data_IF_131920137866
#
_entry.id   IF_131920137866
#
_cell.length_a   1.000
_cell.length_b   1.000
_cell.length_c   1.000
_cell.angle_alpha   90.00
_cell.angle_beta   90.00
_cell.angle_gamma   90.00
#
_symmetry.space_group_name_H-M   'P 1'
#
loop_
_entity.id
_entity.type
_entity.pdbx_description
1 polymer ?
#
# COMPACT_ATOMS: atom_id res chain seq x y z
N UNK A 1 7.07 -21.45 17.02
CA UNK A 1 7.50 -21.45 19.28
C UNK A 1 7.91 -22.92 19.06
N UNK A 2 8.48 -23.26 19.70
CA UNK A 2 8.65 -24.44 20.66
C UNK A 2 7.48 -24.55 22.11
N UNK A 3 7.01 -25.62 22.36
CA UNK A 3 6.54 -26.11 23.29
C UNK A 3 7.50 -25.47 24.54
N UNK A 4 8.51 -25.77 24.63
CA UNK A 4 9.45 -25.14 25.94
C UNK A 4 9.01 -23.60 26.26
N UNK A 5 8.77 -22.84 25.29
CA UNK A 5 8.69 -21.59 25.06
C UNK A 5 6.69 -20.97 25.94
N UNK A 6 6.23 -21.79 25.90
CA UNK A 6 4.38 -22.26 26.03
C UNK A 6 5.33 -22.14 28.11
N UNK A 7 6.04 -23.62 27.81
CA UNK A 7 5.93 -23.36 29.93
C UNK A 7 7.41 -22.17 30.50
N UNK A 8 7.62 -21.59 29.63
CA UNK A 8 9.18 -20.67 30.00
C UNK A 8 8.36 -19.85 31.30
N UNK A 9 7.65 -19.38 31.71
CA UNK A 9 6.52 -18.62 32.66
C UNK A 9 5.97 -18.99 33.47
N UNK A 10 5.87 -18.35 34.66
CA UNK A 10 5.19 -19.32 36.19
C UNK A 10 3.88 -19.08 35.90
N UNK A 11 4.03 -17.74 35.39
CA UNK A 11 1.97 -17.17 35.34
C UNK A 11 1.59 -17.68 34.03
N UNK A 12 1.29 -18.66 33.60
CA UNK A 12 1.07 -19.86 32.03
C UNK A 12 0.02 -19.37 32.05
N UNK A 13 -1.18 -18.86 33.14
CA UNK A 13 -2.86 -18.45 32.81
C UNK A 13 -2.48 -16.97 31.86
N UNK A 14 -1.53 -16.36 32.44
CA UNK A 14 -1.69 -15.00 31.68
C UNK A 14 -0.50 -15.14 30.54
N UNK A 15 0.41 -15.69 30.78
CA UNK A 15 1.30 -15.35 29.87
C UNK A 15 0.82 -16.24 28.40
N UNK A 16 -0.19 -17.01 28.33
CA UNK A 16 -0.45 -17.95 27.30
C UNK A 16 -1.16 -17.21 26.39
N UNK A 17 -2.36 -17.00 26.74
CA UNK A 17 -3.57 -16.17 26.40
C UNK A 17 -2.87 -14.26 24.98
N UNK A 18 -1.94 -14.54 26.21
CA UNK A 18 -1.24 -12.89 26.15
C UNK A 18 -0.25 -13.08 24.82
N UNK A 19 0.35 -14.00 24.99
CA UNK A 19 1.39 -14.56 23.83
C UNK A 19 0.82 -15.01 22.79
N UNK A 20 -0.74 -15.43 22.59
CA UNK A 20 -1.68 -15.83 21.49
C UNK A 20 -1.96 -14.66 20.40
N UNK A 21 -2.59 -13.99 21.81
CA UNK A 21 -2.83 -12.44 21.08
C UNK A 21 -1.62 -11.33 20.33
N UNK A 22 -0.54 -11.70 21.27
CA UNK A 22 0.23 -11.05 20.41
C UNK A 22 1.00 -11.66 18.93
N UNK A 23 0.40 -13.27 19.02
CA UNK A 23 0.89 -13.67 17.85
C UNK A 23 0.00 -13.26 16.72
N UNK A 24 -1.36 -13.35 17.15
CA UNK A 24 -2.38 -13.04 16.62
C UNK A 24 -2.37 -11.31 15.59
N UNK A 25 -1.56 -10.38 16.46
CA UNK A 25 -1.17 -9.14 16.91
C UNK A 25 -0.31 -9.03 15.37
N UNK A 26 0.89 -9.91 15.84
CA UNK A 26 1.91 -9.62 14.24
C UNK A 26 1.75 -10.35 12.86
N UNK A 27 0.53 -11.41 13.18
CA UNK A 27 0.21 -12.16 11.76
C UNK A 27 -0.86 -10.66 11.43
N UNK A 28 -1.52 -10.39 11.91
CA UNK A 28 -2.70 -8.97 11.14
C UNK A 28 -1.79 -7.75 10.81
N UNK A 29 -0.71 -7.09 11.52
CA UNK A 29 0.35 -6.31 11.05
C UNK A 29 1.15 -6.83 9.73
N UNK A 30 1.03 -8.03 9.78
CA UNK A 30 2.48 -8.30 8.84
C UNK A 30 1.44 -8.80 7.50
N UNK A 31 0.08 -9.24 7.60
CA UNK A 31 -0.75 -9.76 6.32
C UNK A 31 -1.61 -8.11 5.94
N UNK A 32 -1.42 -7.40 6.93
CA UNK A 32 -2.64 -6.31 6.44
C UNK A 32 -1.37 -5.23 4.79
N UNK A 33 -0.03 -6.22 5.04
CA UNK A 33 0.76 -4.94 3.65
C UNK A 33 -0.24 -5.24 2.66
N UNK A 34 -0.75 -6.69 2.54
CA UNK A 34 -1.56 -7.20 1.32
C UNK A 34 -2.35 -5.99 0.50
N UNK A 35 -3.14 -5.19 1.35
CA UNK A 35 -4.33 -4.00 0.69
C UNK A 35 -3.33 -2.95 0.40
N UNK A 36 -2.19 -2.91 0.15
CA UNK A 36 -1.52 -1.57 0.40
C UNK A 36 -1.64 -0.24 1.18
N UNK A 37 -2.86 1.53 -0.20
CA UNK A 37 -2.89 2.22 1.43
C UNK A 37 -3.70 1.34 2.66
N UNK A 38 -4.82 0.97 1.87
CA UNK A 38 -5.98 0.45 2.86
C UNK A 38 -5.56 -0.02 4.26
N UNK A 39 -4.62 -1.21 3.83
CA UNK A 39 -3.68 -1.96 4.95
C UNK A 39 -2.86 -0.91 5.70
N UNK A 40 -1.91 -0.13 5.36
CA UNK A 40 -0.67 0.67 5.60
C UNK A 40 -0.36 1.77 4.68
N UNK A 41 -0.54 3.14 5.27
CA UNK A 41 -0.03 4.02 4.15
C UNK A 41 1.09 3.91 3.80
N UNK A 42 1.92 3.70 4.56
CA UNK A 42 3.94 3.17 4.26
C UNK A 42 3.99 1.31 4.41
N UNK A 43 4.74 0.77 3.16
CA UNK A 43 4.95 -0.35 3.91
C UNK A 43 6.04 -0.75 4.77
N UNK A 44 5.62 -1.44 6.13
CA UNK A 44 6.76 -1.49 7.05
C UNK A 44 7.50 -2.81 6.90
N UNK A 45 9.09 -2.73 7.29
CA UNK A 45 9.58 -4.45 7.34
C UNK A 45 9.35 -5.35 9.25
N UNK A 46 8.23 -5.61 9.20
CA UNK A 46 7.88 -6.42 10.05
C UNK A 46 8.54 -7.54 10.03
N UNK A 47 9.19 -8.19 11.05
CA UNK A 47 10.17 -9.61 10.94
C UNK A 47 9.60 -10.40 12.10
N UNK A 48 9.75 -11.72 12.03
CA UNK A 48 9.73 -12.57 12.99
C UNK A 48 10.47 -12.35 14.52
N UNK A 49 11.97 -11.14 14.08
CA UNK A 49 12.38 -11.25 15.18
C UNK A 49 12.36 -10.05 16.42
N UNK A 50 10.97 -9.02 15.53
CA UNK A 50 9.88 -8.27 16.54
C UNK A 50 9.06 -8.57 17.19
N UNK A 51 8.76 -10.12 17.13
CA UNK A 51 7.71 -11.01 18.04
C UNK A 51 8.59 -11.53 18.52
N UNK A 52 9.77 -11.88 18.32
CA UNK A 52 10.64 -12.97 19.53
C UNK A 52 11.11 -11.82 20.39
N UNK A 53 11.25 -10.80 20.15
CA UNK A 53 12.26 -9.67 21.29
C UNK A 53 10.52 -9.23 22.23
N UNK A 54 9.98 -9.52 21.45
CA UNK A 54 8.30 -8.96 22.09
C UNK A 54 7.69 -9.81 23.39
N UNK A 55 8.38 -11.20 22.75
CA UNK A 55 7.93 -12.15 24.04
C UNK A 55 8.74 -12.32 24.78
N UNK A 56 10.25 -11.95 24.69
CA UNK A 56 11.60 -12.02 26.08
C UNK A 56 10.67 -10.51 26.92
N UNK A 57 10.18 -9.57 26.58
CA UNK A 57 9.67 -8.56 27.26
C UNK A 57 8.79 -8.81 27.96
N UNK A 58 8.02 -9.39 27.03
CA UNK A 58 6.30 -10.52 27.95
C UNK A 58 6.80 -10.80 29.17
N UNK A 59 7.38 -11.97 28.92
CA UNK A 59 8.21 -12.66 30.21
C UNK A 59 8.34 -12.09 31.00
N UNK A 60 9.55 -11.10 30.74
CA UNK A 60 10.25 -10.74 31.73
C UNK A 60 9.46 -9.60 32.95
N UNK A 61 8.44 -8.98 31.41
CA UNK A 61 7.61 -8.06 32.60
C UNK A 61 6.57 -8.75 33.31
N UNK A 62 5.91 -10.20 33.05
CA UNK A 62 5.69 -10.82 33.97
C UNK A 62 5.62 -11.36 35.01
N UNK A 63 7.03 -11.95 35.24
CA UNK A 63 8.05 -12.58 35.95
C UNK A 63 8.45 -11.52 37.25
N UNK A 64 8.67 -10.54 36.72
CA UNK A 64 9.05 -9.09 37.76
C UNK A 64 7.47 -8.20 38.37
N UNK A 65 6.12 -8.17 37.65
CA UNK A 65 5.24 -7.89 38.50
C UNK A 65 4.39 -8.87 38.85
N UNK A 66 3.66 -8.34 39.98
CA UNK A 66 2.51 -9.31 40.52
C UNK A 66 1.06 -8.93 39.96
N UNK A 67 1.06 -8.24 39.14
CA UNK A 67 -0.32 -8.13 37.85
C UNK A 67 0.30 -7.94 36.64
N UNK A 68 -0.61 -7.91 35.59
CA UNK A 68 -0.43 -7.29 34.63
C UNK A 68 -0.50 -6.22 34.24
N UNK A 69 1.21 -5.91 33.50
CA UNK A 69 0.86 -4.37 33.75
C UNK A 69 0.24 -3.64 31.71
N UNK A 70 -0.65 -3.84 32.02
CA UNK A 70 -1.31 -4.25 30.31
C UNK A 70 -0.99 -2.79 29.24
N UNK A 71 -1.36 -0.92 30.61
CA UNK A 71 -0.47 0.30 30.05
C UNK A 71 1.00 -0.03 29.21
N UNK A 72 1.52 -0.67 30.46
CA UNK A 72 3.40 -0.78 30.13
C UNK A 72 3.64 -1.57 28.71
N UNK A 73 2.78 -2.87 28.31
CA UNK A 73 3.17 -3.80 27.66
C UNK A 73 2.18 -3.07 26.24
N UNK A 74 1.20 -2.43 26.08
CA UNK A 74 0.93 -1.55 24.92
C UNK A 74 1.34 -0.61 24.33
N UNK A 75 2.25 0.14 25.51
CA UNK A 75 3.46 1.25 25.26
C UNK A 75 4.39 0.30 24.58
N UNK A 76 4.93 -0.43 25.32
CA UNK A 76 6.37 -1.16 24.68
C UNK A 76 5.76 -1.38 23.29
N UNK A 77 5.26 -2.54 23.18
CA UNK A 77 5.17 -3.06 21.86
C UNK A 77 4.72 -1.90 20.86
N UNK A 78 3.48 -1.08 21.13
CA UNK A 78 2.69 -0.39 20.14
C UNK A 78 3.71 0.79 19.34
N UNK A 79 4.39 1.48 20.46
CA UNK A 79 5.40 2.75 21.00
C UNK A 79 7.13 2.41 20.58
N UNK A 80 7.38 1.21 21.16
CA UNK A 80 9.30 1.28 21.25
C UNK A 80 9.05 0.21 20.14
N UNK A 81 8.60 -0.89 20.06
CA UNK A 81 8.89 -2.42 19.24
C UNK A 81 8.19 -1.79 17.69
N UNK A 82 7.40 -1.96 17.58
CA UNK A 82 6.46 -2.07 15.99
C UNK A 82 6.40 -0.54 15.66
N UNK A 83 6.29 0.09 16.91
CA UNK A 83 6.16 1.83 16.33
C UNK A 83 7.64 2.16 16.33
N UNK A 84 8.61 2.04 16.79
CA UNK A 84 9.80 2.07 16.29
C UNK A 84 10.14 2.25 14.47
N UNK A 85 9.37 1.16 13.86
CA UNK A 85 9.29 0.31 12.36
C UNK A 85 8.56 1.81 11.46
N UNK A 86 7.24 2.53 12.33
CA UNK A 86 6.15 3.19 11.78
C UNK A 86 6.67 4.74 11.91
N UNK A 87 6.30 5.18 10.71
CA UNK A 87 7.00 6.59 10.29
C UNK A 87 6.19 7.19 10.01
N UNK A 88 4.48 7.04 10.56
CA UNK A 88 3.29 7.48 10.06
C UNK A 88 2.26 7.66 10.97
N UNK A 89 1.89 9.40 11.49
CA UNK A 89 1.23 9.20 12.52
C UNK A 89 -0.03 8.14 12.62
N UNK A 90 -0.64 8.37 11.48
CA UNK A 90 -1.81 7.72 11.60
C UNK A 90 -1.87 5.89 11.47
N UNK A 91 -0.78 5.62 10.77
CA UNK A 91 -0.40 4.16 11.18
C UNK A 91 0.20 3.49 12.32
N UNK A 92 0.66 4.74 13.03
CA UNK A 92 0.97 4.73 14.28
C UNK A 92 0.00 4.70 15.09
N UNK A 93 -0.86 5.52 15.11
CA UNK A 93 -2.51 5.16 15.69
C UNK A 93 -3.03 4.11 15.51
N UNK A 94 -3.37 3.59 14.71
CA UNK A 94 -3.68 2.40 13.91
C UNK A 94 -2.97 1.08 15.06
N UNK A 95 -1.81 1.10 14.65
CA UNK A 95 -1.30 -0.06 15.63
C UNK A 95 -0.98 -0.13 16.60
N UNK A 96 -1.15 1.26 17.40
CA UNK A 96 -1.66 1.09 18.76
C UNK A 96 -3.17 0.94 19.49
N UNK A 97 -4.09 1.10 18.37
CA UNK A 97 -5.59 0.63 18.65
C UNK A 97 -5.64 -0.78 18.51
N UNK A 98 -4.61 -1.47 17.36
CA UNK A 98 -5.02 -2.43 17.23
C UNK A 98 -4.08 -3.27 18.66
N UNK A 99 -3.46 -2.95 19.80
CA UNK A 99 -3.00 -3.35 20.86
C UNK A 99 -3.72 -3.04 21.67
N UNK A 100 -4.77 -2.08 22.32
CA UNK A 100 -5.99 -1.82 22.58
C UNK A 100 -6.89 -2.62 22.63
N UNK A 101 -7.04 -2.91 21.50
CA UNK A 101 -8.28 -4.11 21.49
C UNK A 101 -7.89 -5.64 21.61
N UNK A 102 -6.57 -5.88 21.02
CA UNK A 102 -5.83 -7.33 21.46
C UNK A 102 -5.27 -7.68 23.04
N UNK A 103 -5.14 -6.67 23.59
CA UNK A 103 -4.80 -6.33 24.85
C UNK A 103 -5.32 -5.86 25.94
N UNK A 104 -6.31 -6.97 26.27
CA UNK A 104 -7.46 -6.16 27.21
C UNK A 104 -7.51 -7.27 28.57
N UNK A 105 -7.93 -6.70 29.43
CA UNK A 105 -7.84 -8.28 31.08
C UNK A 105 -8.70 -8.71 30.95
N UNK A 106 -10.08 -8.87 29.73
CA UNK A 106 -10.84 -9.74 29.14
C UNK A 106 -10.13 -10.91 28.36
N UNK A 107 -9.14 -10.81 27.58
CA UNK A 107 -8.18 -11.35 27.70
C UNK A 107 -8.01 -12.93 27.91
N UNK A 108 -7.18 -12.44 29.27
CA UNK A 108 -7.27 -13.84 30.30
C UNK A 108 -8.31 -14.40 30.97
N UNK A 109 -9.40 -13.68 30.73
CA UNK A 109 -10.85 -14.72 31.18
C UNK A 109 -10.85 -15.05 29.87
N UNK A 110 -10.91 -15.15 29.16
CA UNK A 110 -10.77 -16.17 27.82
C UNK A 110 -12.23 -15.61 27.43
N UNK A 111 -13.30 -14.33 27.27
CA UNK A 111 -13.92 -13.93 27.18
C UNK A 111 -14.12 -13.02 25.46
N UNK A 112 -12.57 -12.86 25.40
CA UNK A 112 -12.49 -11.69 24.40
C UNK A 112 -12.05 -12.47 23.20
N UNK A 113 -13.29 -11.96 21.98
CA UNK A 113 -12.70 -12.41 20.85
C UNK A 113 -12.06 -11.17 19.86
N UNK A 114 -10.66 -12.04 19.06
CA UNK A 114 -9.77 -11.50 18.63
C UNK A 114 -9.84 -11.02 17.34
N UNK A 115 -11.47 -11.49 16.52
CA UNK A 115 -12.16 -11.13 15.55
C UNK A 115 -13.51 -12.06 15.24
N UNK A 116 -14.09 -11.28 14.86
CA UNK A 116 -15.76 -11.68 14.69
C UNK A 116 -15.65 -13.21 14.14
N UNK A 117 -16.19 -13.91 15.24
CA UNK A 117 -16.76 -15.50 14.99
C UNK A 117 -14.76 -16.38 16.08
N UNK A 118 -14.28 -15.23 16.12
CA UNK A 118 -12.25 -16.30 16.68
C UNK A 118 -12.49 -15.92 17.77
N UNK A 119 -12.53 -16.75 19.31
CA UNK A 119 -12.46 -16.52 20.32
C UNK A 119 -10.75 -16.56 20.88
N UNK A 120 -10.29 -15.90 21.51
CA UNK A 120 -8.94 -16.67 22.19
C UNK A 120 -8.97 -18.04 22.72
N UNK A 121 -8.20 -18.77 22.40
CA UNK A 121 -8.42 -19.91 22.95
C UNK A 121 -7.91 -20.59 24.41
N UNK A 122 -8.49 -21.55 25.08
CA UNK A 122 -7.97 -21.91 26.41
C UNK A 122 -6.50 -21.92 26.40
N UNK A 123 -5.85 -22.36 27.76
CA UNK A 123 -4.84 -22.57 27.97
C UNK A 123 -4.51 -24.10 27.17
N UNK A 124 -4.02 -24.10 26.32
CA UNK A 124 -3.28 -25.59 25.27
C UNK A 124 -2.30 -25.49 25.64
N UNK A 125 -1.67 -26.65 24.84
CA UNK A 125 -0.18 -27.38 24.59
C UNK A 125 0.07 -27.12 23.52
N UNK A 126 0.87 -26.66 22.02
CA UNK A 126 1.42 -26.37 21.15
C UNK A 126 0.50 -27.14 20.25
N UNK A 127 0.51 -28.25 20.25
CA UNK A 127 -0.23 -29.08 19.37
C UNK A 127 -2.19 -28.55 19.56
N UNK A 128 -2.04 -28.48 20.44
CA UNK A 128 -3.66 -27.69 20.79
C UNK A 128 -3.86 -26.85 20.42
N UNK A 129 -2.93 -25.77 20.52
CA UNK A 129 -3.18 -24.22 19.94
C UNK A 129 -3.23 -24.40 18.00
N UNK A 130 -2.36 -25.33 17.48
CA UNK A 130 -2.49 -25.95 16.08
C UNK A 130 -3.81 -26.14 15.28
N UNK A 131 -4.09 -27.10 16.39
CA UNK A 131 -5.68 -27.84 16.40
C UNK A 131 -6.59 -26.75 16.72
N UNK A 132 -6.78 -25.84 17.43
CA UNK A 132 -7.66 -24.75 17.57
C UNK A 132 -7.90 -23.85 16.47
N UNK A 133 -6.20 -23.26 16.40
CA UNK A 133 -6.53 -22.94 14.98
C UNK A 133 -6.92 -23.00 14.04
N UNK A 134 -6.52 -24.42 13.62
CA UNK A 134 -7.37 -24.86 11.83
C UNK A 134 -8.62 -25.35 12.24
N UNK A 135 -9.47 -25.30 13.79
CA UNK A 135 -10.77 -25.91 13.22
C UNK A 135 -11.58 -24.28 14.04
N UNK A 136 -10.97 -23.83 14.08
CA UNK A 136 -11.71 -22.07 14.71
C UNK A 136 -11.40 -20.93 13.88
N UNK A 137 -10.30 -20.84 13.70
CA UNK A 137 -10.39 -19.51 12.52
C UNK A 137 -10.99 -20.02 11.26
N UNK A 138 -11.64 -18.37 11.10
CA UNK A 138 -12.51 -18.47 10.19
C UNK A 138 -12.00 -18.33 8.77
N UNK A 139 -12.50 -18.66 7.31
CA UNK A 139 -11.68 -18.28 6.52
C UNK A 139 -11.13 -16.97 6.22
N UNK A 140 -9.91 -16.75 5.66
CA UNK A 140 -9.46 -15.40 5.47
C UNK A 140 -10.55 -14.63 5.24
N UNK A 141 -10.27 -13.24 5.96
CA UNK A 141 -11.65 -12.01 5.00
C UNK A 141 -10.90 -10.76 5.73
N UNK A 142 -11.11 -10.03 4.64
CA UNK A 142 -10.70 -8.46 5.34
C UNK A 142 -10.94 -8.28 6.71
N UNK A 143 -11.56 -8.80 7.05
CA UNK A 143 -12.81 -8.63 8.67
C UNK A 143 -11.64 -9.21 9.82
N UNK A 144 -10.66 -9.94 9.17
CA UNK A 144 -9.53 -10.70 10.19
C UNK A 144 -8.99 -9.50 10.58
N UNK A 145 -8.38 -8.82 9.68
CA UNK A 145 -7.60 -7.99 9.61
C UNK A 145 -8.08 -6.36 10.15
N UNK A 146 -9.52 -6.09 10.51
CA UNK A 146 -10.14 -4.94 10.67
C UNK A 146 -10.18 -4.28 9.60
N UNK A 147 -10.66 -4.74 8.54
CA UNK A 147 -10.46 -4.18 7.11
C UNK A 147 -12.32 -4.47 6.75
N UNK A 148 -13.10 -3.78 6.26
CA UNK A 148 -13.99 -3.62 4.95
C UNK A 148 -14.13 -4.78 4.24
N UNK A 149 -14.84 -5.49 3.69
CA UNK A 149 -15.13 -6.72 2.68
C UNK A 149 -14.69 -6.18 1.27
N UNK A 150 -15.22 -4.89 0.95
CA UNK A 150 -15.11 -4.15 0.10
C UNK A 150 -13.22 -4.29 -0.41
N UNK A 151 -12.43 -4.00 0.74
CA UNK A 151 -10.83 -4.30 0.66
C UNK A 151 -10.78 -5.49 -0.20
N UNK A 152 -11.09 -6.57 0.14
CA UNK A 152 -10.91 -7.74 -0.91
C UNK A 152 -11.04 -7.42 -2.77
N UNK A 153 -12.27 -6.65 -2.85
CA UNK A 153 -12.87 -6.80 -4.36
C UNK A 153 -11.26 -5.80 -4.76
N UNK A 154 -10.77 -4.79 -4.00
CA UNK A 154 -9.73 -4.11 -4.36
C UNK A 154 -8.29 -4.93 -5.13
N UNK A 155 -8.11 -5.75 -3.81
CA UNK A 155 -6.75 -6.26 -3.44
C UNK A 155 -7.19 -7.73 -4.80
N UNK A 156 -7.98 -8.41 -5.13
CA UNK A 156 -8.40 -9.18 -6.24
C UNK A 156 -8.52 -8.57 -7.38
N UNK A 157 -8.73 -7.94 -8.26
CA UNK A 157 -8.53 -6.33 -8.57
C UNK A 157 -7.09 -6.50 -9.19
N UNK A 158 -6.23 -5.63 -7.95
CA UNK A 158 -5.14 -5.30 -8.51
C UNK A 158 -4.33 -6.79 -8.33
N UNK A 159 -4.77 -8.01 -8.38
CA UNK A 159 -4.06 -9.41 -8.29
C UNK A 159 -4.52 -9.44 -10.07
N UNK A 160 -5.90 -8.94 -10.47
CA UNK A 160 -6.35 -9.79 -12.04
C UNK A 160 -5.15 -8.43 -12.79
N UNK A 161 -5.46 -7.03 -12.44
CA UNK A 161 -4.31 -6.26 -13.21
C UNK A 161 -2.83 -6.81 -13.26
N UNK A 162 -2.23 -7.14 -12.32
CA UNK A 162 -0.98 -7.83 -12.32
C UNK A 162 -0.14 -8.73 -13.14
N UNK A 163 -1.85 -9.83 -13.11
CA UNK A 163 -1.52 -10.81 -14.26
C UNK A 163 -1.65 -10.61 -15.32
N UNK A 164 -2.49 -9.79 -15.98
CA UNK A 164 -2.73 -9.64 -16.92
C UNK A 164 -1.74 -8.59 -17.48
N UNK A 165 -1.17 -7.32 -16.72
CA UNK A 165 -0.12 -6.62 -17.26
C UNK A 165 1.06 -8.19 -17.61
N UNK A 166 1.67 -8.90 -16.56
CA UNK A 166 2.13 -10.06 -17.00
C UNK A 166 2.51 -10.61 -18.15
N UNK A 167 0.64 -11.21 -18.73
CA UNK A 167 0.43 -11.62 -20.12
C UNK A 167 0.76 -10.54 -21.03
N UNK A 168 0.96 -9.40 -20.79
CA UNK A 168 0.80 -8.35 -22.40
C UNK A 168 2.04 -8.44 -21.97
N UNK A 169 3.60 -8.23 -20.95
CA UNK A 169 4.63 -8.28 -21.25
C UNK A 169 5.33 -9.61 -22.04
N UNK A 170 4.36 -10.68 -21.49
CA UNK A 170 4.94 -11.97 -22.24
C UNK A 170 5.01 -11.60 -23.73
N UNK A 171 3.81 -11.16 -24.05
CA UNK A 171 3.36 -11.44 -25.93
C UNK A 171 4.51 -10.95 -26.67
N UNK A 172 4.95 -12.04 -27.66
CA UNK A 172 6.04 -12.41 -28.74
C UNK A 172 6.22 -10.41 -29.58
N UNK A 173 7.30 -10.09 -29.21
CA UNK A 173 7.61 -8.59 -29.73
C UNK A 173 7.67 -8.55 -31.43
N UNK A 174 8.09 -9.99 -31.66
CA UNK A 174 8.42 -9.93 -33.03
C UNK A 174 7.47 -10.20 -34.20
N UNK A 175 7.71 -9.44 -35.15
CA UNK A 175 6.23 -9.91 -36.44
C UNK A 175 6.81 -10.76 -36.83
N UNK A 176 6.35 -11.74 -36.62
CA UNK A 176 6.60 -12.84 -37.13
C UNK A 176 5.43 -13.55 -37.86
N UNK A 177 4.73 -12.86 -37.61
CA UNK A 177 3.37 -13.69 -38.03
C UNK A 177 2.66 -12.17 -38.77
N UNK A 178 2.77 -12.04 -39.83
CA UNK A 178 1.76 -11.55 -40.79
C UNK A 178 1.00 -11.88 -41.09
N UNK A 179 -0.19 -12.00 -40.23
CA UNK A 179 -1.88 -12.08 -40.45
C UNK A 179 -1.96 -10.36 -40.90
N UNK A 180 -2.34 -10.42 -42.28
CA UNK A 180 -3.56 -9.84 -42.79
C UNK A 180 -4.97 -9.42 -41.98
N UNK A 181 -5.01 -7.79 -41.45
CA UNK A 181 -5.88 -7.43 -40.89
C UNK A 181 -5.87 -7.12 -39.13
N UNK A 182 -4.50 -6.63 -39.12
CA UNK A 182 -4.35 -5.97 -37.90
C UNK A 182 -3.75 -4.29 -38.08
N UNK A 183 -4.01 -3.55 -37.84
CA UNK A 183 -3.51 -2.62 -38.31
C UNK A 183 -2.09 -2.82 -37.03
N UNK A 184 -1.12 -2.06 -37.92
CA UNK A 184 0.24 -2.26 -37.71
C UNK A 184 0.63 -1.61 -36.22
N UNK A 185 1.36 -2.09 -35.05
CA UNK A 185 1.61 -1.66 -33.75
C UNK A 185 1.91 -0.12 -34.57
N UNK A 186 3.08 0.31 -34.82
CA UNK A 186 3.07 1.63 -35.64
C UNK A 186 1.74 2.56 -35.95
N UNK A 187 1.09 2.21 -36.75
CA UNK A 187 -0.35 3.13 -37.23
C UNK A 187 -0.87 2.75 -35.61
N UNK A 188 -1.51 1.70 -35.30
CA UNK A 188 -1.87 2.17 -33.84
C UNK A 188 -1.11 2.88 -32.97
N UNK A 189 -0.06 3.43 -32.83
CA UNK A 189 0.89 4.36 -31.67
C UNK A 189 0.39 5.46 -32.65
N UNK A 190 0.03 5.62 -33.89
CA UNK A 190 0.43 7.15 -34.57
C UNK A 190 -1.18 7.99 -34.30
N UNK A 191 -2.03 6.50 -34.42
CA UNK A 191 -3.78 7.00 -33.67
C UNK A 191 -3.98 7.64 -32.49
N UNK A 192 -3.17 6.55 -31.89
CA UNK A 192 -3.33 7.12 -29.90
C UNK A 192 -2.63 8.95 -30.02
N UNK A 193 -1.26 8.75 -30.46
CA UNK A 193 -0.37 9.64 -30.88
C UNK A 193 -1.51 11.41 -31.36
N UNK A 194 -1.95 11.17 -32.23
CA UNK A 194 -3.17 12.14 -32.96
C UNK A 194 -4.29 12.35 -32.17
N UNK A 195 -5.01 11.12 -31.77
CA UNK A 195 -5.79 11.28 -30.98
C UNK A 195 -5.41 12.58 -29.53
N UNK A 196 -4.34 12.02 -28.76
CA UNK A 196 -3.82 12.68 -27.82
C UNK A 196 -3.71 14.08 -27.79
N UNK A 197 -2.93 14.18 -29.24
CA UNK A 197 -2.49 15.78 -29.87
C UNK A 197 -3.67 16.64 -29.98
N UNK A 198 -4.85 15.87 -30.17
CA UNK A 198 -6.10 16.60 -30.53
C UNK A 198 -6.91 17.01 -28.91
N UNK A 199 -6.65 16.37 -28.33
CA UNK A 199 -7.75 16.60 -26.52
C UNK A 199 -6.27 17.53 -25.96
N UNK A 200 -5.11 17.72 -26.05
CA UNK A 200 -4.38 18.43 -25.21
C UNK A 200 -4.55 19.82 -24.98
N UNK A 201 -4.89 20.07 -23.89
CA UNK A 201 -5.73 21.70 -23.76
C UNK A 201 -4.71 22.75 -24.54
N UNK A 202 -4.94 24.04 -24.39
CA UNK A 202 -4.38 25.20 -25.14
C UNK A 202 -3.90 25.67 -23.90
N UNK A 203 -2.59 26.11 -23.90
CA UNK A 203 -1.70 27.23 -22.72
C UNK A 203 -3.03 28.15 -22.42
N UNK A 204 -2.87 28.49 -21.08
CA UNK A 204 -3.17 29.32 -20.26
C UNK A 204 -2.25 30.67 -20.72
N UNK A 205 -3.66 31.78 -21.22
CA UNK A 205 -3.38 32.95 -21.50
C UNK A 205 -3.20 33.69 -19.98
N UNK A 206 -1.66 33.74 -19.30
CA UNK A 206 -1.23 34.43 -18.32
C UNK A 206 -1.61 35.96 -18.10
N UNK A 207 -1.57 36.43 -19.46
CA UNK A 207 -1.78 38.38 -19.81
C UNK A 207 -3.21 38.57 -19.76
N UNK A 208 -4.37 37.83 -20.33
CA UNK A 208 -5.16 37.94 -19.98
C UNK A 208 -6.10 37.65 -18.72
N UNK A 209 -5.49 36.71 -17.93
CA UNK A 209 -5.89 36.10 -16.56
C UNK A 209 -5.47 36.99 -15.81
N UNK A 210 -4.13 37.56 -15.66
CA UNK A 210 -3.58 38.85 -14.83
C UNK A 210 -4.04 40.02 -15.41
N UNK A 211 -4.52 40.64 -16.66
CA UNK A 211 -5.48 41.69 -16.76
C UNK A 211 -6.89 41.83 -15.85
N UNK A 212 -6.78 40.99 -16.01
CA UNK A 212 -9.07 40.37 -15.83
C UNK A 212 -9.03 40.99 -14.21
N UNK A 213 -8.02 41.17 -13.13
CA UNK A 213 -7.64 41.85 -11.80
C UNK A 213 -7.17 42.79 -11.50
N UNK A 214 -8.04 44.08 -10.55
CA UNK A 214 -6.76 45.02 -10.47
C UNK A 214 -5.95 45.37 -9.40
N UNK A 215 -4.99 45.75 -9.90
CA UNK A 215 -3.28 45.34 -8.76
C UNK A 215 -4.05 45.36 -7.55
N UNK A 216 -5.03 46.21 -6.76
CA UNK A 216 -5.62 46.63 -5.37
C UNK A 216 -6.21 45.35 -4.73
N UNK A 217 -6.74 44.50 -6.00
CA UNK A 217 -7.92 43.56 -5.47
C UNK A 217 -6.88 41.65 -5.28
N UNK A 218 -5.76 42.01 -5.64
CA UNK A 218 -5.32 40.88 -5.95
C UNK A 218 -4.99 39.91 -4.60
N UNK A 219 -5.64 39.01 -4.52
CA UNK A 219 -5.83 38.13 -3.06
C UNK A 219 -4.61 37.04 -3.23
N UNK A 220 -3.84 36.32 -2.18
CA UNK A 220 -3.05 35.45 -2.12
C UNK A 220 -3.94 34.11 -2.77
N UNK A 221 -4.84 34.23 -3.45
CA UNK A 221 -5.54 33.08 -3.89
C UNK A 221 -5.10 33.19 -5.14
N UNK A 222 -4.97 34.50 -5.87
CA UNK A 222 -5.09 34.53 -7.42
C UNK A 222 -3.17 34.29 -7.72
N UNK A 223 -2.40 34.84 -6.83
CA UNK A 223 -0.84 34.39 -7.07
C UNK A 223 -0.91 33.10 -6.88
N UNK A 224 -1.58 32.13 -6.47
CA UNK A 224 -1.40 30.90 -6.15
C UNK A 224 -2.00 30.37 -8.01
N UNK A 225 -2.89 30.52 -7.93
CA UNK A 225 -3.67 30.56 -9.20
C UNK A 225 -2.74 30.26 -10.80
N UNK A 226 -2.12 31.72 -10.25
CA UNK A 226 -1.44 32.40 -11.86
C UNK A 226 -0.13 31.48 -11.68
N UNK A 227 0.93 31.29 -10.65
CA UNK A 227 1.84 30.71 -10.91
C UNK A 227 1.13 28.62 -11.06
N UNK A 228 0.60 28.37 -10.87
CA UNK A 228 0.18 27.05 -10.97
C UNK A 228 -0.65 27.23 -12.49
N UNK A 229 -1.07 27.67 -13.24
CA UNK A 229 -1.17 28.61 -14.58
C UNK A 229 0.22 28.53 -15.19
N UNK A 230 1.30 28.65 -15.33
CA UNK A 230 2.34 29.16 -15.43
C UNK A 230 3.17 28.10 -15.32
N UNK A 231 3.29 26.84 -14.32
CA UNK A 231 3.65 25.57 -14.34
C UNK A 231 3.06 24.49 -15.38
N UNK A 232 1.49 24.95 -14.99
CA UNK A 232 1.24 23.75 -15.98
C UNK A 232 1.01 24.34 -17.27
N UNK A 233 1.53 25.32 -17.71
CA UNK A 233 2.27 25.79 -19.10
C UNK A 233 3.45 25.07 -19.40
N UNK A 234 4.28 24.99 -18.61
CA UNK A 234 5.76 24.73 -18.72
C UNK A 234 5.20 23.06 -18.96
N UNK A 235 4.33 22.41 -18.63
CA UNK A 235 4.05 21.10 -18.39
C UNK A 235 3.23 20.93 -20.08
N UNK A 236 2.52 21.97 -20.07
CA UNK A 236 1.41 21.73 -21.53
C UNK A 236 2.50 21.56 -23.02
N UNK A 237 3.72 22.32 -22.52
CA UNK A 237 4.70 22.56 -23.74
C UNK A 237 5.53 21.30 -23.67
N UNK A 238 5.67 21.30 -23.29
CA UNK A 238 6.81 19.84 -22.95
C UNK A 238 5.92 18.23 -23.03
N UNK A 239 5.22 18.38 -22.94
CA UNK A 239 4.37 17.42 -23.47
C UNK A 239 3.95 17.12 -24.71
N UNK A 240 3.31 18.42 -25.49
CA UNK A 240 3.59 18.70 -26.72
C UNK A 240 4.55 18.37 -27.46
N UNK A 241 5.78 18.91 -27.13
CA UNK A 241 6.99 18.60 -27.70
C UNK A 241 7.45 16.99 -27.49
N UNK A 242 7.04 16.16 -26.31
CA UNK A 242 7.67 15.33 -26.50
C UNK A 242 7.06 14.20 -27.28
N UNK A 243 5.47 14.04 -27.30
CA UNK A 243 4.33 14.06 -28.54
C UNK A 243 5.05 13.96 -29.71
N UNK A 244 5.13 15.53 -29.97
CA UNK A 244 5.81 15.70 -31.33
C UNK A 244 7.15 14.81 -31.72
N UNK A 245 8.26 14.78 -30.84
CA UNK A 245 9.21 14.30 -30.75
C UNK A 245 8.93 12.99 -31.68
N UNK A 246 8.18 11.94 -30.57
CA UNK A 246 7.79 11.01 -31.08
C UNK A 246 7.23 10.32 -32.20
N UNK A 247 6.49 11.48 -32.56
CA UNK A 247 5.39 11.40 -34.34
C UNK A 247 6.47 11.58 -35.22
N UNK A 248 7.40 12.89 -34.99
CA UNK A 248 8.95 12.43 -35.66
C UNK A 248 9.82 10.96 -35.98
N UNK A 249 9.74 10.77 -34.59
CA UNK A 249 10.91 9.31 -34.54
C UNK A 249 10.27 8.35 -35.33
N UNK A 250 8.99 7.93 -34.98
CA UNK A 250 8.12 7.35 -35.86
C UNK A 250 7.94 7.23 -37.95
N UNK A 251 7.82 8.13 -37.69
CA UNK A 251 8.21 8.50 -39.46
C UNK A 251 9.80 8.36 -39.78
N UNK A 252 10.53 8.43 -38.77
CA UNK A 252 12.19 8.25 -39.26
C UNK A 252 12.83 9.52 -39.94
N UNK A 253 12.21 10.32 -39.25
CA UNK A 253 12.32 11.75 -39.29
C UNK A 253 13.47 12.11 -38.52
N UNK A 254 13.58 11.52 -37.26
CA UNK A 254 14.37 11.77 -36.25
C UNK A 254 14.76 10.34 -35.59
N UNK A 255 15.78 10.38 -35.40
CA UNK A 255 17.13 8.94 -34.33
C UNK A 255 15.83 8.90 -32.93
N UNK A 256 15.22 7.27 -32.96
CA UNK A 256 14.67 7.28 -31.78
C UNK A 256 16.07 7.27 -30.89
N UNK A 257 15.36 7.84 -29.40
CA UNK A 257 15.78 8.03 -27.94
C UNK A 257 15.11 7.20 -27.63
N UNK A 258 16.34 6.53 -26.23
CA UNK A 258 15.62 5.58 -25.26
C UNK A 258 14.70 6.53 -24.16
N UNK A 259 14.14 7.73 -24.35
CA UNK A 259 13.38 8.57 -23.56
C UNK A 259 12.01 8.18 -24.55
N UNK A 260 12.08 8.27 -26.09
CA UNK A 260 11.27 7.59 -26.78
C UNK A 260 10.80 6.40 -26.63
N UNK A 261 11.63 5.65 -26.72
CA UNK A 261 10.98 4.40 -26.81
C UNK A 261 10.21 3.88 -25.18
N UNK A 262 10.91 4.43 -24.09
CA UNK A 262 10.35 4.54 -22.87
C UNK A 262 9.00 4.81 -23.43
N UNK A 263 8.34 6.54 -23.64
CA UNK A 263 6.97 7.00 -23.82
C UNK A 263 6.31 6.27 -24.91
N UNK A 264 7.03 5.62 -25.97
CA UNK A 264 6.47 4.74 -26.84
C UNK A 264 5.45 3.15 -25.74
N UNK A 265 6.66 2.73 -25.68
CA UNK A 265 6.33 1.15 -24.34
C UNK A 265 4.76 1.69 -23.48
N UNK A 266 4.97 3.09 -22.99
CA UNK A 266 4.75 3.25 -22.03
C UNK A 266 2.67 3.83 -22.75
N UNK A 267 2.64 4.77 -24.18
CA UNK A 267 1.81 4.37 -24.55
C UNK A 267 1.03 3.13 -25.00
N UNK A 268 1.99 2.43 -25.71
CA UNK A 268 1.43 0.99 -25.99
C UNK A 268 0.49 0.09 -24.76
N UNK A 269 1.26 0.36 -23.38
CA UNK A 269 0.79 -0.32 -22.42
C UNK A 269 -0.76 0.76 -21.65
N UNK A 270 -1.05 1.53 -22.21
CA UNK A 270 -1.90 2.54 -21.81
C UNK A 270 -1.38 2.97 -20.21
N UNK A 271 -0.56 3.39 -19.75
CA UNK A 271 0.41 3.52 -19.01
C UNK A 271 0.48 5.54 -19.03
N UNK A 272 0.66 6.17 -17.69
CA UNK A 272 1.16 7.35 -17.45
C UNK A 272 2.56 7.48 -17.56
N UNK A 273 2.67 8.75 -18.11
CA UNK A 273 4.44 9.10 -18.17
C UNK A 273 4.61 9.41 -17.68
N UNK A 274 5.34 8.74 -16.44
CA UNK A 274 6.18 9.21 -15.17
C UNK A 274 6.60 10.63 -15.10
N UNK A 275 7.24 10.83 -16.21
CA UNK A 275 7.85 11.94 -16.59
C UNK A 275 7.29 13.51 -16.49
N UNK A 276 5.85 13.57 -16.51
CA UNK A 276 4.69 14.71 -16.70
C UNK A 276 4.58 14.98 -14.74
N UNK A 277 4.57 13.49 -14.06
CA UNK A 277 4.64 13.63 -13.26
C UNK A 277 5.34 14.85 -11.89
N UNK A 278 6.90 14.23 -12.55
CA UNK A 278 7.96 15.03 -11.58
C UNK A 278 8.04 16.51 -11.84
N UNK A 279 7.07 17.05 -12.03
CA UNK A 279 7.15 18.77 -12.00
C UNK A 279 6.25 19.11 -11.20
N UNK A 280 5.53 18.59 -10.47
CA UNK A 280 5.04 18.47 -9.29
C UNK A 280 5.29 18.87 -7.39
#
# INVERSE_FOLDING_TARGET
>A
MLQETLEKCTKEAEFKPILFALCYFHAVVTERNKFGAQGWNRTYPFNTGDLRICLDVLYNYLEANAKVPWEDLRYLFGEIMYGGHITDDWDRRLCRTFLEEYLQPDLVDGDLLLAPGFLVPPNLDFIGYHAYIDSNLPPESPHLYGLHPNAEIEFLTKAAERVFRIVLELQPRDPGAQRDDSCSREEQLAQILEDLLEKVPECFNLVELGAKQAPEERSPYTVIVLQECERMNVLIVELVRSLKELKLGLKGELTISADMESLENSLFLDQVILKTLSWS
#
